data_IF_793800159238
#
_entry.id   IF_793800159238
#
_cell.length_a   1.000
_cell.length_b   1.000
_cell.length_c   1.000
_cell.angle_alpha   90.00
_cell.angle_beta   90.00
_cell.angle_gamma   90.00
#
_symmetry.space_group_name_H-M   'P 1'
#
loop_
_entity.id
_entity.type
_entity.pdbx_description
1 polymer ?
#
# COMPACT_ATOMS: atom_id res chain seq x y z
N UNK A 1 47.90 -60.90 -44.94
CA UNK A 1 47.25 -59.80 -45.65
C UNK A 1 45.93 -59.94 -45.62
N UNK A 2 45.17 -61.37 -44.90
CA UNK A 2 43.99 -61.68 -44.08
C UNK A 2 43.76 -61.65 -42.96
N UNK A 3 44.34 -61.42 -42.01
CA UNK A 3 44.10 -61.25 -40.62
C UNK A 3 44.07 -59.62 -40.45
N UNK A 4 44.41 -58.46 -41.09
CA UNK A 4 44.09 -57.10 -40.68
C UNK A 4 42.74 -56.89 -41.45
N UNK A 5 42.09 -57.32 -42.37
CA UNK A 5 40.80 -57.52 -43.54
C UNK A 5 39.29 -58.22 -41.99
N UNK A 6 39.75 -59.34 -41.47
CA UNK A 6 38.85 -60.08 -40.57
C UNK A 6 38.81 -58.91 -39.30
N UNK A 7 39.98 -58.60 -38.72
CA UNK A 7 39.83 -57.56 -37.57
C UNK A 7 39.07 -56.16 -38.17
N UNK A 8 38.96 -55.46 -38.76
CA UNK A 8 38.63 -54.15 -39.51
C UNK A 8 37.30 -54.67 -39.46
N UNK A 9 36.61 -55.80 -39.77
CA UNK A 9 35.46 -56.23 -40.55
C UNK A 9 34.64 -56.64 -39.07
N UNK A 10 35.56 -57.20 -37.90
CA UNK A 10 34.63 -57.41 -36.65
C UNK A 10 34.31 -56.02 -36.17
N UNK A 11 35.37 -54.88 -36.49
CA UNK A 11 35.76 -53.33 -35.36
C UNK A 11 34.04 -52.75 -36.22
N UNK A 12 34.06 -52.98 -37.87
CA UNK A 12 32.80 -52.00 -38.23
C UNK A 12 31.74 -53.14 -37.74
N UNK A 13 31.26 -53.91 -37.55
CA UNK A 13 30.25 -54.69 -37.16
C UNK A 13 29.75 -54.35 -35.52
N UNK A 14 30.66 -54.07 -34.82
CA UNK A 14 31.02 -53.93 -33.14
C UNK A 14 30.38 -52.67 -33.45
N UNK A 15 30.76 -51.77 -34.24
CA UNK A 15 30.61 -49.94 -34.14
C UNK A 15 29.04 -50.23 -34.33
N UNK A 16 28.66 -50.32 -35.63
CA UNK A 16 27.29 -50.69 -35.98
C UNK A 16 26.65 -50.81 -34.98
N UNK A 17 26.51 -52.31 -34.40
CA UNK A 17 25.88 -52.70 -33.30
C UNK A 17 25.81 -51.87 -31.81
N UNK A 18 26.70 -51.01 -31.43
CA UNK A 18 26.93 -50.02 -30.70
C UNK A 18 26.14 -48.75 -30.99
N UNK A 19 26.09 -48.21 -32.16
CA UNK A 19 24.99 -47.04 -32.92
C UNK A 19 23.80 -47.56 -33.22
N UNK A 20 23.56 -48.75 -33.80
CA UNK A 20 22.22 -49.21 -33.16
C UNK A 20 21.63 -49.47 -32.17
N UNK A 21 22.29 -49.68 -30.74
CA UNK A 21 22.03 -49.62 -29.32
C UNK A 21 22.01 -48.26 -28.65
N UNK A 22 22.68 -47.52 -29.28
CA UNK A 22 22.49 -45.74 -29.17
C UNK A 22 21.30 -45.50 -29.33
N UNK A 23 21.18 -45.57 -30.83
CA UNK A 23 19.81 -44.99 -31.08
C UNK A 23 18.48 -46.10 -30.89
N UNK A 24 18.24 -47.14 -30.63
CA UNK A 24 17.52 -47.96 -29.67
C UNK A 24 17.55 -46.98 -28.34
N UNK A 25 18.22 -47.12 -27.73
CA UNK A 25 17.91 -46.40 -26.46
C UNK A 25 17.80 -44.71 -26.31
N UNK A 26 18.30 -43.71 -27.39
CA UNK A 26 17.55 -42.52 -27.44
C UNK A 26 16.11 -42.68 -27.94
N UNK A 27 15.48 -43.64 -28.88
CA UNK A 27 14.48 -43.40 -29.21
C UNK A 27 13.34 -44.51 -27.99
N UNK A 28 14.41 -45.24 -27.33
CA UNK A 28 13.44 -45.67 -25.94
C UNK A 28 13.15 -44.58 -24.70
N UNK A 29 14.17 -43.97 -24.74
CA UNK A 29 14.16 -42.55 -23.91
C UNK A 29 13.29 -41.55 -24.74
N UNK A 30 12.91 -41.50 -25.91
CA UNK A 30 12.11 -40.10 -26.08
C UNK A 30 10.31 -40.71 -26.27
N UNK A 31 10.42 -42.36 -26.57
CA UNK A 31 9.07 -42.64 -26.51
C UNK A 31 8.85 -42.85 -24.56
N UNK A 32 9.28 -42.91 -23.98
CA UNK A 32 9.25 -42.93 -22.25
C UNK A 32 8.78 -41.40 -22.29
N UNK A 33 9.62 -40.73 -22.88
CA UNK A 33 9.07 -39.07 -22.30
C UNK A 33 8.32 -38.41 -23.05
N UNK A 34 7.96 -39.28 -23.95
CA UNK A 34 6.37 -38.73 -24.80
C UNK A 34 5.19 -40.10 -23.75
N UNK A 35 5.37 -40.57 -23.56
CA UNK A 35 4.96 -41.14 -22.82
C UNK A 35 4.17 -41.90 -21.48
N UNK A 36 5.24 -40.88 -20.99
CA UNK A 36 5.12 -40.22 -19.38
C UNK A 36 4.03 -39.65 -18.89
N UNK A 37 2.85 -40.39 -18.06
CA UNK A 37 1.47 -39.68 -18.02
C UNK A 37 1.84 -39.08 -16.75
N UNK A 38 1.12 -37.65 -17.17
CA UNK A 38 1.41 -36.87 -16.17
C UNK A 38 1.40 -37.09 -14.53
N UNK A 39 1.94 -36.34 -14.09
CA UNK A 39 2.29 -36.84 -12.50
C UNK A 39 1.03 -35.74 -11.71
N UNK A 40 0.54 -36.94 -10.15
CA UNK A 40 -0.56 -35.54 -9.62
C UNK A 40 0.39 -34.96 -8.48
N UNK A 41 0.08 -33.79 -8.55
CA UNK A 41 0.77 -32.79 -7.43
C UNK A 41 -0.77 -32.56 -6.02
N UNK A 42 -0.51 -33.36 -5.17
CA UNK A 42 -1.55 -32.90 -3.58
C UNK A 42 -0.73 -31.95 -3.04
N UNK A 43 -1.63 -30.87 -3.39
CA UNK A 43 -1.72 -29.42 -2.25
C UNK A 43 -3.12 -29.71 -1.08
N UNK A 44 -2.26 -30.02 -0.11
CA UNK A 44 -3.25 -29.66 1.31
C UNK A 44 -3.68 -28.06 1.78
N UNK A 45 -4.65 -27.56 1.69
CA UNK A 45 -4.75 -26.51 2.27
C UNK A 45 -4.56 -26.48 3.92
N UNK A 46 -4.03 -25.15 4.30
CA UNK A 46 -3.03 -24.85 5.48
C UNK A 46 -2.68 -25.88 5.94
N UNK A 47 -1.54 -25.82 5.27
CA UNK A 47 -0.36 -26.82 5.16
C UNK A 47 0.82 -26.59 4.23
N UNK A 48 2.34 -26.56 4.63
CA UNK A 48 3.45 -26.10 3.54
C UNK A 48 3.86 -27.51 3.07
N UNK A 49 3.42 -28.81 3.42
CA UNK A 49 3.82 -29.96 2.60
C UNK A 49 2.46 -30.23 1.46
N UNK A 50 3.12 -30.47 0.62
CA UNK A 50 2.85 -31.26 -0.36
C UNK A 50 3.72 -32.66 -1.28
N UNK A 51 2.53 -32.79 -1.80
CA UNK A 51 3.06 -34.50 -2.56
C UNK A 51 3.33 -34.57 -3.75
N UNK A 52 3.96 -35.09 -4.32
CA UNK A 52 4.37 -35.44 -5.98
C UNK A 52 4.38 -36.58 -5.84
N UNK A 53 2.74 -37.28 -6.58
CA UNK A 53 2.55 -38.81 -6.52
C UNK A 53 3.40 -39.40 -4.59
N UNK A 54 4.49 -40.17 -4.70
CA UNK A 54 4.51 -40.41 -3.22
C UNK A 54 5.53 -39.82 -2.54
N UNK A 55 5.99 -38.55 -3.00
CA UNK A 55 7.24 -38.08 -2.76
C UNK A 55 6.95 -36.70 -2.07
N UNK A 56 7.06 -36.71 -0.87
CA UNK A 56 6.83 -35.05 -0.07
C UNK A 56 7.88 -33.95 -0.56
N UNK A 57 7.24 -32.59 -0.27
CA UNK A 57 8.14 -31.74 -0.60
C UNK A 57 7.43 -30.64 0.24
N UNK A 58 7.85 -29.90 0.76
CA UNK A 58 7.91 -28.78 1.47
C UNK A 58 7.77 -26.82 1.21
N UNK A 59 7.00 -26.56 1.14
CA UNK A 59 6.66 -25.01 0.32
C UNK A 59 7.09 -24.35 1.82
N UNK A 60 7.89 -22.82 1.56
CA UNK A 60 8.50 -21.90 2.30
C UNK A 60 6.74 -21.63 3.36
N UNK A 61 6.03 -21.54 2.28
CA UNK A 61 4.41 -20.79 2.98
C UNK A 61 3.38 -21.19 2.52
N UNK A 62 2.04 -21.49 3.14
CA UNK A 62 1.51 -22.28 2.65
C UNK A 62 0.47 -21.69 1.66
N UNK A 63 0.34 -22.35 1.04
CA UNK A 63 -0.61 -21.75 0.08
C UNK A 63 -2.10 -21.24 0.54
N UNK A 64 -2.75 -20.38 -0.24
CA UNK A 64 -3.68 -19.77 -0.26
C UNK A 64 -4.72 -19.80 -1.36
N UNK A 65 -6.36 -19.40 -0.99
CA UNK A 65 -7.50 -19.02 -2.02
C UNK A 65 -7.95 -17.70 -1.70
N UNK A 66 -7.82 -17.23 -2.98
CA UNK A 66 -8.28 -15.97 -3.43
C UNK A 66 -9.28 -15.89 -4.92
N UNK A 67 -10.21 -15.49 -4.38
CA UNK A 67 -11.35 -15.50 -5.25
C UNK A 67 -11.71 -16.73 -6.24
N UNK A 68 -11.52 -17.62 -5.40
CA UNK A 68 -11.91 -19.06 -5.93
C UNK A 68 -10.86 -19.90 -6.19
N UNK A 69 -10.05 -19.09 -6.69
CA UNK A 69 -8.39 -19.67 -7.06
C UNK A 69 -7.41 -20.27 -5.95
N UNK A 70 -6.76 -21.08 -6.16
CA UNK A 70 -5.82 -21.39 -5.25
C UNK A 70 -4.55 -20.94 -5.82
N UNK A 71 -3.65 -19.69 -5.19
CA UNK A 71 -2.63 -19.36 -4.61
C UNK A 71 -1.67 -20.01 -4.54
N UNK A 72 -0.31 -20.55 -5.21
CA UNK A 72 0.72 -21.01 -5.39
C UNK A 72 2.35 -20.55 -4.83
N UNK A 73 3.25 -20.80 -4.49
CA UNK A 73 4.46 -20.13 -3.85
C UNK A 73 5.39 -20.48 -4.96
N UNK A 74 5.60 -19.62 -5.90
CA UNK A 74 6.37 -19.94 -7.59
C UNK A 74 7.37 -20.86 -7.23
N UNK A 75 8.74 -20.03 -6.41
CA UNK A 75 9.79 -21.03 -6.55
C UNK A 75 9.90 -22.31 -5.80
N UNK A 76 8.23 -22.57 -4.71
CA UNK A 76 8.80 -24.00 -4.28
C UNK A 76 7.87 -24.54 -4.91
N UNK A 77 6.97 -24.71 -5.82
CA UNK A 77 5.92 -25.50 -7.07
C UNK A 77 7.07 -25.35 -8.08
N UNK A 78 7.68 -24.85 -8.76
CA UNK A 78 8.56 -24.72 -10.08
C UNK A 78 10.03 -25.24 -9.63
N UNK A 79 10.40 -25.25 -8.53
CA UNK A 79 11.92 -25.89 -8.38
C UNK A 79 12.00 -27.86 -9.06
N UNK A 80 10.92 -28.30 -8.36
CA UNK A 80 11.28 -29.70 -8.28
C UNK A 80 10.27 -29.93 -9.75
N UNK A 81 10.03 -29.02 -10.65
CA UNK A 81 9.96 -29.19 -12.01
C UNK A 81 10.66 -28.95 -13.08
N UNK A 82 12.18 -28.40 -12.22
CA UNK A 82 13.46 -28.47 -12.98
C UNK A 82 13.25 -26.81 -13.39
N UNK A 83 13.18 -25.89 -12.99
CA UNK A 83 12.92 -24.56 -13.03
C UNK A 83 13.76 -23.77 -11.85
N UNK A 84 14.48 -23.10 -12.96
CA UNK A 84 15.56 -21.63 -11.94
C UNK A 84 14.92 -20.42 -12.54
N UNK A 85 15.31 -19.57 -11.41
CA UNK A 85 14.77 -17.99 -10.91
C UNK A 85 15.63 -16.99 -11.49
N UNK A 86 15.18 -15.53 -11.55
CA UNK A 86 16.23 -15.00 -11.87
C UNK A 86 15.20 -13.56 -11.87
N UNK A 87 16.13 -12.36 -11.77
CA UNK A 87 15.39 -10.94 -12.05
C UNK A 87 15.55 -10.65 -12.98
N UNK A 88 14.62 -10.00 -13.84
CA UNK A 88 15.31 -8.92 -14.89
C UNK A 88 14.55 -7.83 -14.43
N UNK A 89 16.10 -6.88 -14.06
CA UNK A 89 15.49 -4.86 -13.79
C UNK A 89 14.98 -3.70 -14.67
N UNK A 90 15.23 -4.88 -16.21
CA UNK A 90 14.98 -3.73 -17.57
C UNK A 90 13.42 -3.74 -17.62
N UNK A 91 12.60 -5.24 -17.38
CA UNK A 91 11.46 -5.89 -17.79
C UNK A 91 10.87 -5.51 -16.01
N UNK A 92 11.40 -5.11 -14.85
CA UNK A 92 10.74 -5.47 -13.70
C UNK A 92 10.31 -6.49 -13.63
N UNK A 93 10.51 -8.02 -13.84
CA UNK A 93 10.13 -9.57 -13.85
C UNK A 93 11.22 -10.41 -13.27
N UNK A 94 9.76 -11.20 -13.17
CA UNK A 94 10.27 -12.53 -12.60
C UNK A 94 10.73 -13.59 -13.89
N UNK A 95 11.80 -13.75 -14.25
CA UNK A 95 12.11 -14.73 -14.82
C UNK A 95 12.41 -16.24 -14.88
N UNK A 96 11.71 -17.02 -14.84
CA UNK A 96 11.51 -18.19 -14.78
C UNK A 96 11.76 -19.25 -15.83
N UNK A 97 12.60 -19.88 -16.13
CA UNK A 97 13.61 -20.20 -16.45
C UNK A 97 14.02 -22.12 -16.52
N UNK A 98 13.95 -22.81 -17.87
CA UNK A 98 14.29 -24.09 -17.70
C UNK A 98 15.66 -24.13 -19.06
N UNK A 99 16.10 -25.33 -19.49
CA UNK A 99 16.59 -25.94 -20.04
C UNK A 99 16.10 -25.45 -21.69
N UNK A 100 14.83 -25.16 -21.82
CA UNK A 100 14.11 -25.51 -23.05
C UNK A 100 13.36 -23.69 -23.49
N UNK A 101 12.96 -23.12 -22.48
CA UNK A 101 12.42 -21.87 -22.73
C UNK A 101 12.78 -20.59 -21.36
N UNK A 102 12.31 -19.61 -21.27
CA UNK A 102 12.18 -18.59 -20.34
C UNK A 102 10.92 -17.93 -20.38
N UNK A 103 10.33 -18.07 -19.25
CA UNK A 103 8.66 -17.06 -18.68
C UNK A 103 8.82 -15.69 -17.99
N UNK A 104 8.70 -14.95 -18.85
CA UNK A 104 8.33 -13.50 -17.54
C UNK A 104 7.40 -13.02 -16.81
N UNK A 105 7.31 -13.39 -15.81
CA UNK A 105 5.88 -12.99 -14.52
C UNK A 105 6.10 -12.05 -14.29
N UNK A 106 5.17 -11.36 -13.63
CA UNK A 106 4.86 -9.75 -13.58
C UNK A 106 3.78 -9.81 -12.21
N UNK A 107 4.57 -9.27 -11.32
CA UNK A 107 3.76 -8.63 -10.50
C UNK A 107 3.11 -7.81 -10.59
N UNK A 108 1.50 -8.27 -10.07
CA UNK A 108 0.20 -7.63 -10.21
C UNK A 108 -0.29 -7.40 -11.43
N UNK A 109 0.34 -8.17 -12.55
CA UNK A 109 -0.14 -8.59 -13.96
C UNK A 109 -0.57 -9.46 -13.98
N UNK A 110 -1.21 -9.65 -14.56
CA UNK A 110 -2.41 -11.33 -15.41
C UNK A 110 -1.96 -11.98 -16.21
N UNK A 111 -0.97 -11.60 -16.71
CA UNK A 111 -0.26 -11.93 -17.76
C UNK A 111 1.48 -12.90 -17.97
N UNK A 112 1.63 -14.12 -18.57
CA UNK A 112 3.08 -14.70 -18.75
C UNK A 112 3.44 -14.20 -20.41
N UNK A 113 4.15 -13.93 -20.42
CA UNK A 113 5.11 -13.74 -21.82
C UNK A 113 6.16 -14.71 -21.97
N UNK A 114 6.01 -15.82 -22.97
CA UNK A 114 7.32 -16.89 -23.17
C UNK A 114 6.97 -17.26 -24.51
N UNK A 115 8.60 -17.51 -24.87
CA UNK A 115 8.91 -17.67 -26.42
C UNK A 115 8.16 -16.42 -27.24
N UNK A 116 7.90 -15.12 -26.68
CA UNK A 116 7.40 -14.08 -27.41
C UNK A 116 5.97 -14.20 -27.78
N UNK A 117 5.19 -14.55 -26.86
CA UNK A 117 3.46 -15.12 -26.66
C UNK A 117 3.44 -14.32 -25.42
N UNK A 118 2.17 -13.82 -25.39
CA UNK A 118 1.62 -13.10 -24.27
C UNK A 118 0.03 -14.03 -23.90
N UNK A 119 0.29 -14.49 -22.83
CA UNK A 119 -0.74 -15.37 -22.28
C UNK A 119 -1.69 -14.47 -20.79
N UNK A 120 -3.01 -14.37 -21.45
CA UNK A 120 -3.62 -13.62 -20.21
C UNK A 120 -4.50 -14.56 -19.14
N UNK A 121 -4.76 -14.24 -18.10
CA UNK A 121 -5.44 -14.99 -17.22
C UNK A 121 -6.21 -14.05 -16.45
N UNK A 122 -7.37 -15.18 -15.62
CA UNK A 122 -8.51 -13.94 -15.03
C UNK A 122 -8.04 -13.44 -13.71
N UNK A 123 -6.67 -13.85 -12.86
CA UNK A 123 -6.12 -13.30 -11.73
C UNK A 123 -4.63 -13.07 -11.93
N UNK A 124 -4.18 -11.94 -11.54
CA UNK A 124 -2.71 -11.76 -11.64
C UNK A 124 -1.85 -12.57 -10.83
N UNK A 125 -0.74 -12.41 -10.84
CA UNK A 125 0.54 -12.68 -9.62
C UNK A 125 0.35 -11.90 -8.79
N UNK A 126 0.65 -12.26 -7.55
CA UNK A 126 0.89 -11.50 -6.49
C UNK A 126 2.23 -11.75 -5.71
N UNK A 127 2.51 -10.94 -5.29
CA UNK A 127 3.56 -10.43 -4.14
C UNK A 127 3.15 -10.34 -2.56
N UNK A 128 3.85 -11.53 -2.18
CA UNK A 128 3.29 -10.96 -0.46
C UNK A 128 4.99 -11.64 0.19
N UNK A 129 5.15 -10.80 1.23
CA UNK A 129 6.22 -10.98 2.57
C UNK A 129 7.34 -11.54 1.16
N UNK A 130 7.97 -10.99 0.32
CA UNK A 130 8.72 -11.30 -0.86
C UNK A 130 8.80 -12.44 -1.32
N UNK A 131 6.90 -13.03 -1.57
CA UNK A 131 7.25 -14.45 -1.97
C UNK A 131 6.03 -14.00 -3.14
N UNK A 132 6.65 -14.96 -4.13
CA UNK A 132 5.68 -14.34 -5.39
C UNK A 132 4.27 -15.97 -5.36
N UNK A 133 3.24 -15.18 -5.72
CA UNK A 133 2.92 -16.08 -5.52
C UNK A 133 1.97 -16.06 -6.78
N UNK A 134 1.28 -17.97 -7.68
CA UNK A 134 0.59 -17.32 -8.79
C UNK A 134 -0.62 -18.12 -8.73
N UNK A 135 -1.47 -17.50 -9.34
CA UNK A 135 -2.46 -18.20 -9.84
C UNK A 135 -2.52 -20.17 -10.23
N UNK A 136 -3.44 -20.55 -9.47
CA UNK A 136 -2.97 -22.19 -9.63
C UNK A 136 -3.30 -22.15 -11.37
N UNK A 137 -4.18 -21.83 -11.77
CA UNK A 137 -4.30 -21.81 -13.29
C UNK A 137 -2.80 -21.73 -14.50
N UNK A 138 -2.41 -20.69 -14.16
CA UNK A 138 -0.85 -20.58 -15.00
C UNK A 138 0.18 -21.37 -14.21
N UNK A 139 -0.08 -22.51 -13.88
CA UNK A 139 0.80 -24.06 -13.54
C UNK A 139 1.07 -24.63 -14.80
N UNK A 140 0.03 -24.83 -15.58
CA UNK A 140 -0.42 -25.86 -16.78
C UNK A 140 0.96 -24.94 -17.93
N UNK A 141 1.18 -23.60 -18.03
CA UNK A 141 2.26 -23.58 -18.39
C UNK A 141 3.66 -23.68 -18.53
N UNK A 142 4.17 -23.96 -17.05
CA UNK A 142 4.86 -24.97 -16.57
C UNK A 142 5.02 -26.34 -16.42
N UNK A 143 4.13 -27.22 -16.25
CA UNK A 143 3.94 -28.41 -16.53
C UNK A 143 3.08 -29.08 -16.97
N UNK A 144 3.06 -30.73 -16.92
CA UNK A 144 2.00 -31.19 -17.44
C UNK A 144 1.42 -31.90 -16.04
N UNK A 145 1.91 -31.94 -15.28
CA UNK A 145 1.32 -32.46 -14.21
C UNK A 145 -0.12 -32.01 -13.42
N UNK A 146 -0.83 -32.65 -13.00
CA UNK A 146 -1.82 -32.33 -12.15
C UNK A 146 -2.01 -31.89 -11.09
N UNK A 147 -2.93 -30.94 -10.50
CA UNK A 147 -2.77 -29.87 -9.25
C UNK A 147 -3.98 -30.70 -9.18
N UNK A 148 -4.14 -31.07 -7.29
CA UNK A 148 -4.82 -31.45 -6.60
C UNK A 148 -5.15 -30.68 -5.33
N UNK A 149 -6.17 -30.28 -5.06
CA UNK A 149 -6.23 -29.09 -3.71
C UNK A 149 -6.92 -29.92 -2.96
N UNK A 150 -6.84 -30.30 -1.43
CA UNK A 150 -7.62 -31.22 -0.80
C UNK A 150 -7.51 -30.22 0.70
N UNK A 151 -8.40 -30.11 1.44
CA UNK A 151 -8.61 -29.86 2.99
C UNK A 151 -9.23 -27.74 2.76
N UNK A 152 -8.77 -27.60 3.67
CA UNK A 152 -9.74 -25.79 3.97
C UNK A 152 -8.01 -25.23 3.31
N UNK A 153 -8.59 -23.98 2.64
CA UNK A 153 -7.06 -23.17 2.38
C UNK A 153 -7.59 -21.83 3.14
N UNK A 154 -6.63 -21.02 3.61
CA UNK A 154 -6.47 -20.07 4.58
C UNK A 154 -7.02 -18.86 3.06
N UNK A 155 -8.09 -18.43 3.76
CA UNK A 155 -8.96 -17.30 2.98
C UNK A 155 -8.48 -16.39 2.74
N UNK A 156 -7.80 -15.62 1.33
CA UNK A 156 -7.28 -14.47 1.59
C UNK A 156 -8.10 -13.54 0.13
N UNK A 157 -8.90 -12.67 1.15
CA UNK A 157 -9.59 -11.60 0.62
C UNK A 157 -8.66 -10.91 -0.83
N UNK A 158 -8.74 -9.93 -2.15
CA UNK A 158 -8.04 -9.53 -2.74
C UNK A 158 -8.14 -7.80 -1.77
N UNK A 159 -6.98 -7.40 -1.06
CA UNK A 159 -7.72 -6.56 -0.19
C UNK A 159 -7.75 -5.30 -1.24
N UNK A 160 -7.26 -5.06 -2.22
CA UNK A 160 -6.80 -4.05 -3.34
C UNK A 160 -7.86 -4.08 -3.93
N UNK A 161 -8.15 -4.87 -4.51
CA UNK A 161 -8.87 -5.08 -5.88
C UNK A 161 -10.43 -4.79 -6.40
N UNK A 162 -11.10 -5.08 -4.83
CA UNK A 162 -12.35 -4.49 -4.12
C UNK A 162 -12.86 -3.19 -3.62
N UNK A 163 -12.20 -2.77 -3.12
CA UNK A 163 -11.62 -1.66 -2.78
C UNK A 163 -11.71 0.05 -3.52
N UNK A 164 -10.90 -0.51 -4.53
CA UNK A 164 -10.97 0.81 -5.98
C UNK A 164 -11.36 0.35 -7.03
N UNK A 165 -12.27 -1.16 -7.06
CA UNK A 165 -12.22 -1.63 -8.28
C UNK A 165 -13.93 -0.49 -8.86
N UNK A 166 -14.75 0.00 -8.32
CA UNK A 166 -15.60 0.74 -8.70
C UNK A 166 -15.93 2.29 -7.80
N UNK A 167 -14.21 2.81 -7.14
CA UNK A 167 -14.07 4.12 -6.98
C UNK A 167 -13.91 5.00 -8.19
N UNK A 168 -14.37 6.03 -8.48
CA UNK A 168 -14.13 6.99 -9.55
C UNK A 168 -14.47 8.02 -9.02
N UNK A 169 -14.07 9.50 -9.24
CA UNK A 169 -14.42 10.42 -9.43
C UNK A 169 -15.09 10.98 -10.84
N UNK A 170 -16.27 11.52 -11.36
CA UNK A 170 -16.25 11.94 -12.32
C UNK A 170 -16.24 13.65 -11.89
N UNK A 171 -16.45 14.40 -13.55
CA UNK A 171 -16.51 15.67 -13.74
C UNK A 171 -16.96 16.67 -13.03
N UNK A 172 -18.31 15.95 -12.45
CA UNK A 172 -19.67 17.04 -11.99
C UNK A 172 -19.28 18.09 -11.18
N UNK A 173 -18.16 18.14 -10.10
CA UNK A 173 -18.32 18.79 -10.06
C UNK A 173 -16.72 20.29 -9.56
N UNK A 174 -16.52 19.72 -11.35
CA UNK A 174 -14.81 20.12 -11.64
C UNK A 174 -15.47 22.05 -12.27
N UNK A 175 -14.62 22.76 -11.69
CA UNK A 175 -14.34 24.40 -12.07
C UNK A 175 -14.24 24.01 -13.32
N UNK A 176 -15.14 25.36 -14.03
CA UNK A 176 -15.13 25.71 -15.93
C UNK A 176 -14.07 26.57 -15.85
N UNK A 177 -13.23 27.12 -14.91
CA UNK A 177 -12.50 28.68 -14.69
C UNK A 177 -11.30 28.44 -15.45
N UNK A 178 -10.39 29.37 -16.26
CA UNK A 178 -9.42 29.17 -16.31
C UNK A 178 -7.86 29.29 -15.31
N UNK A 179 -7.64 28.66 -14.70
CA UNK A 179 -6.35 28.39 -13.07
C UNK A 179 -4.81 29.56 -14.01
N UNK A 180 -5.20 30.45 -13.07
CA UNK A 180 -4.04 31.11 -13.30
C UNK A 180 -3.00 31.39 -12.08
N UNK A 181 -1.79 30.98 -12.25
CA UNK A 181 -0.55 30.73 -11.63
C UNK A 181 0.15 31.70 -10.91
N UNK A 182 -0.14 31.74 -9.37
CA UNK A 182 0.41 32.82 -8.96
C UNK A 182 1.60 31.90 -7.30
N UNK A 183 2.79 32.58 -7.45
CA UNK A 183 3.61 31.76 -6.65
C UNK A 183 3.52 30.11 -6.81
N UNK A 184 3.00 29.59 -7.61
CA UNK A 184 3.02 28.03 -7.12
C UNK A 184 1.98 27.76 -6.96
N UNK A 185 0.60 28.61 -6.41
CA UNK A 185 -0.71 28.14 -6.56
C UNK A 185 -1.06 28.94 -7.72
N UNK A 186 -2.68 27.99 -8.09
CA UNK A 186 -3.26 28.24 -9.08
C UNK A 186 -4.54 29.09 -8.80
N UNK A 187 -5.00 29.98 -9.32
CA UNK A 187 -6.07 30.70 -8.80
C UNK A 187 -7.45 30.04 -10.12
N UNK A 188 -8.21 29.73 -9.39
CA UNK A 188 -9.70 29.29 -10.26
C UNK A 188 -10.98 29.91 -9.34
N UNK A 189 -11.32 31.32 -10.63
CA UNK A 189 -12.59 31.71 -9.63
C UNK A 189 -12.16 32.30 -8.30
N UNK A 190 -12.50 32.09 -7.09
CA UNK A 190 -12.00 32.41 -6.03
C UNK A 190 -11.47 31.27 -4.97
N UNK A 191 -11.04 30.10 -5.46
CA UNK A 191 -10.59 28.57 -5.30
C UNK A 191 -9.02 28.91 -5.21
N UNK A 192 -8.42 28.78 -4.72
CA UNK A 192 -6.77 28.33 -4.69
C UNK A 192 -6.73 27.01 -4.37
N UNK A 193 -6.04 26.25 -5.49
CA UNK A 193 -5.02 25.45 -5.64
C UNK A 193 -3.89 25.13 -5.73
N UNK A 194 -3.22 23.57 -5.52
CA UNK A 194 -2.05 23.19 -5.69
C UNK A 194 -1.81 22.32 -6.66
N UNK A 195 -1.16 22.50 -7.87
CA UNK A 195 -0.81 21.07 -8.66
C UNK A 195 0.29 20.00 -8.21
N UNK A 196 -0.44 18.90 -7.90
CA UNK A 196 0.06 17.37 -7.34
C UNK A 196 0.09 16.64 -8.05
N UNK A 197 1.25 15.53 -8.03
CA UNK A 197 1.23 14.41 -8.61
C UNK A 197 1.63 13.37 -7.89
N UNK A 198 1.02 12.19 -8.30
CA UNK A 198 1.81 10.80 -7.54
C UNK A 198 2.14 10.02 -8.48
N UNK A 199 3.51 10.22 -9.08
CA UNK A 199 4.55 9.40 -10.05
C UNK A 199 4.40 8.05 -9.26
N UNK A 200 4.46 7.05 -10.73
CA UNK A 200 4.17 5.30 -9.95
C UNK A 200 5.39 4.92 -9.15
N UNK A 201 6.73 6.01 -9.07
CA UNK A 201 8.07 5.14 -8.52
C UNK A 201 7.84 5.76 -7.20
N UNK A 202 6.98 6.62 -7.30
CA UNK A 202 7.17 7.44 -5.46
C UNK A 202 6.10 7.04 -4.35
N UNK A 203 5.08 6.32 -5.71
CA UNK A 203 3.75 5.56 -4.97
C UNK A 203 4.13 4.06 -4.45
N UNK A 204 5.08 3.74 -5.68
CA UNK A 204 5.63 2.24 -5.04
C UNK A 204 6.66 2.20 -4.15
N UNK A 205 7.53 3.17 -3.91
CA UNK A 205 8.57 3.14 -3.01
C UNK A 205 7.89 3.57 -1.78
N UNK A 206 6.91 4.28 -1.73
CA UNK A 206 6.12 4.51 -0.47
C UNK A 206 5.42 3.92 0.30
N UNK A 207 4.74 3.13 -0.59
CA UNK A 207 4.07 1.60 -0.58
C UNK A 207 5.36 0.70 0.88
N UNK A 208 6.70 0.49 -0.32
CA UNK A 208 7.60 -0.58 0.12
C UNK A 208 7.92 0.20 2.15
N UNK A 209 7.89 1.53 2.31
CA UNK A 209 8.01 1.72 3.74
C UNK A 209 6.85 1.74 4.83
N UNK A 210 5.82 1.94 4.00
CA UNK A 210 4.65 1.29 4.82
C UNK A 210 4.39 -0.05 4.93
N UNK A 211 5.11 -1.35 4.16
CA UNK A 211 5.00 -2.76 4.47
C UNK A 211 6.06 -2.68 5.19
N UNK A 212 7.08 -2.36 5.04
CA UNK A 212 8.45 -2.24 6.13
C UNK A 212 7.67 -1.74 7.56
N UNK A 213 6.70 -1.03 7.55
CA UNK A 213 6.40 -0.45 9.38
C UNK A 213 5.62 -1.70 9.76
N UNK A 214 4.72 -1.94 9.04
CA UNK A 214 3.76 -3.31 9.26
C UNK A 214 4.82 -5.04 9.23
N UNK A 215 6.16 -5.03 9.09
CA UNK A 215 7.32 -5.65 8.71
C UNK A 215 7.58 -5.67 10.48
N UNK A 216 7.97 -4.80 10.90
CA UNK A 216 8.37 -4.22 12.23
C UNK A 216 7.92 -4.44 12.75
N UNK A 217 6.16 -4.06 13.11
CA UNK A 217 5.49 -3.91 14.38
C UNK A 217 4.47 -5.43 13.86
N UNK A 218 4.87 -6.64 13.80
CA UNK A 218 3.68 -7.83 13.21
C UNK A 218 3.05 -8.04 14.15
N UNK A 219 2.63 -7.46 15.16
CA UNK A 219 1.78 -7.62 16.07
C UNK A 219 0.39 -6.52 15.82
N UNK A 220 0.77 -5.25 15.23
CA UNK A 220 0.32 -4.09 15.38
C UNK A 220 -0.75 -4.40 14.36
N UNK A 221 -2.03 -3.45 13.94
CA UNK A 221 -2.73 -3.56 12.67
C UNK A 221 -2.46 -2.31 11.98
N UNK A 222 -1.33 -2.45 11.10
CA UNK A 222 -1.07 -1.17 10.13
C UNK A 222 -2.33 -0.65 8.61
N UNK A 223 -3.11 0.75 9.11
CA UNK A 223 -3.88 1.30 8.20
C UNK A 223 -3.16 2.23 7.40
N UNK A 224 -3.00 2.28 6.23
CA UNK A 224 -2.75 3.44 4.98
C UNK A 224 -3.67 4.15 4.57
N UNK A 225 -4.03 5.62 5.16
CA UNK A 225 -5.25 6.65 4.80
C UNK A 225 -4.44 7.67 3.59
N UNK A 226 -4.32 7.05 2.50
CA UNK A 226 -3.93 7.64 1.34
C UNK A 226 -5.35 8.61 0.82
N UNK A 227 -4.23 10.48 1.18
CA UNK A 227 -5.53 11.31 0.43
C UNK A 227 -5.86 11.86 -0.57
N UNK A 228 -6.49 12.15 -1.00
CA UNK A 228 -6.51 13.10 -2.40
C UNK A 228 -6.65 14.55 -2.04
N UNK A 229 -5.83 15.40 -2.55
CA UNK A 229 -5.99 16.87 -2.93
C UNK A 229 -7.38 17.46 -3.51
N UNK A 230 -7.51 18.76 -3.22
CA UNK A 230 -8.62 19.50 -3.83
C UNK A 230 -8.62 19.62 -5.62
N UNK A 231 -7.31 19.17 -5.91
CA UNK A 231 -7.38 19.34 -7.30
C UNK A 231 -8.29 18.15 -8.06
N UNK A 232 -7.97 16.98 -6.97
CA UNK A 232 -8.50 15.50 -7.79
C UNK A 232 -10.29 15.74 -8.17
N UNK A 233 -10.93 16.81 -6.93
CA UNK A 233 -12.15 16.91 -6.83
C UNK A 233 -13.02 17.45 -7.94
N UNK A 234 -12.19 18.81 -7.83
CA UNK A 234 -12.72 20.37 -7.75
C UNK A 234 -12.27 20.86 -8.97
N UNK A 235 -10.82 20.50 -9.60
CA UNK A 235 -9.83 21.09 -10.20
C UNK A 235 -10.66 21.00 -11.46
N UNK A 236 -10.14 22.32 -12.15
CA UNK A 236 -10.48 21.91 -13.77
C UNK A 236 -9.38 21.26 -14.65
N UNK A 237 -9.63 20.81 -15.97
CA UNK A 237 -9.12 19.89 -16.61
C UNK A 237 -7.67 19.66 -16.81
N UNK A 238 -6.95 21.10 -17.13
CA UNK A 238 -5.64 21.73 -16.88
C UNK A 238 -4.86 21.24 -15.63
N UNK A 239 -5.84 21.11 -14.41
CA UNK A 239 -5.30 20.64 -13.33
C UNK A 239 -5.41 19.37 -12.82
N UNK A 240 -6.38 18.81 -13.84
CA UNK A 240 -6.02 17.16 -13.38
C UNK A 240 -5.12 16.27 -13.06
N UNK A 241 -4.82 15.01 -12.09
CA UNK A 241 -3.33 14.93 -12.73
C UNK A 241 -3.68 13.24 -12.26
N UNK A 242 -5.09 12.71 -12.35
CA UNK A 242 -5.52 11.00 -11.71
C UNK A 242 -4.85 11.00 -10.78
N UNK A 243 -4.72 11.29 -9.35
CA UNK A 243 -4.33 10.93 -7.94
C UNK A 243 -5.11 9.78 -7.76
N UNK A 244 -6.06 9.38 -8.36
CA UNK A 244 -6.73 8.21 -7.76
C UNK A 244 -6.20 6.69 -8.68
N UNK A 245 -5.47 6.85 -9.73
CA UNK A 245 -4.39 5.93 -10.25
C UNK A 245 -3.14 5.76 -9.59
N UNK A 246 -2.77 7.38 -8.92
CA UNK A 246 -1.24 6.96 -7.70
C UNK A 246 -1.89 6.38 -6.36
N UNK A 247 -3.01 6.69 -6.04
CA UNK A 247 -3.85 5.68 -4.84
C UNK A 247 -3.54 4.04 -5.12
N UNK A 248 -4.14 3.94 -5.95
CA UNK A 248 -4.24 2.63 -6.35
C UNK A 248 -2.88 2.38 -6.40
N UNK A 249 -2.04 3.10 -7.05
CA UNK A 249 -0.69 2.26 -7.20
C UNK A 249 -0.19 2.10 -5.95
N UNK A 250 -0.35 3.14 -5.11
CA UNK A 250 0.27 2.55 -3.48
C UNK A 250 -0.26 1.45 -3.19
N UNK A 251 -1.78 1.53 -2.90
CA UNK A 251 -2.91 0.36 -2.48
C UNK A 251 -2.08 -1.17 -3.30
N UNK A 252 -1.96 -1.10 -4.22
CA UNK A 252 -1.12 -2.82 -5.08
C UNK A 252 -0.24 -2.86 -4.70
N UNK A 253 0.82 -1.96 -4.33
CA UNK A 253 1.92 -2.46 -3.83
C UNK A 253 2.29 -2.75 -2.02
N UNK A 254 0.64 -2.27 -1.28
CA UNK A 254 0.82 -2.79 0.07
C UNK A 254 0.84 -4.25 0.06
N UNK A 255 1.90 -4.83 1.18
CA UNK A 255 1.21 -6.07 1.78
C UNK A 255 0.20 -6.74 2.32
N UNK A 256 -0.45 -7.48 2.51
CA UNK A 256 -1.21 -8.20 3.11
C UNK A 256 -2.02 -7.37 4.60
N UNK A 257 -1.01 -7.85 5.46
CA UNK A 257 -0.52 -7.08 6.51
C UNK A 257 -0.94 -5.46 6.73
N UNK A 258 -1.11 -4.71 6.28
CA UNK A 258 -1.37 -3.52 5.62
C UNK A 258 -3.17 -3.29 5.39
N UNK A 259 -3.88 -2.30 5.75
CA UNK A 259 -5.00 -2.30 5.47
C UNK A 259 -5.25 -1.45 4.50
N UNK A 260 -5.43 -1.13 3.29
CA UNK A 260 -5.78 0.19 3.03
C UNK A 260 -7.28 0.53 2.80
N UNK A 261 -7.33 1.69 3.02
CA UNK A 261 -8.06 2.48 3.57
C UNK A 261 -9.02 3.47 2.41
N UNK A 262 -9.85 3.12 1.52
CA UNK A 262 -10.99 3.85 0.82
C UNK A 262 -11.67 5.12 1.06
N UNK A 263 -10.65 6.20 0.97
CA UNK A 263 -11.50 7.23 1.56
C UNK A 263 -12.11 8.33 0.59
N UNK A 264 -11.79 7.82 -0.97
CA UNK A 264 -12.38 8.34 -2.39
C UNK A 264 -14.03 8.16 -2.04
N UNK A 265 -13.91 6.28 -1.76
CA UNK A 265 -15.47 5.92 -1.71
C UNK A 265 -16.52 6.81 -0.82
N UNK A 266 -15.62 7.08 -0.24
CA UNK A 266 -16.57 7.87 1.32
C UNK A 266 -16.49 9.31 1.17
N UNK A 267 -16.16 9.72 1.08
CA UNK A 267 -15.58 11.28 0.73
C UNK A 267 -16.51 11.80 -1.17
N UNK A 268 -16.05 10.91 -1.85
CA UNK A 268 -16.97 11.79 -3.16
C UNK A 268 -18.57 11.60 -3.31
N UNK A 269 -19.35 10.87 -2.54
CA UNK A 269 -20.84 11.16 -2.29
C UNK A 269 -20.83 12.16 -1.78
N UNK A 270 -20.19 13.22 -1.40
CA UNK A 270 -19.90 14.55 -0.41
C UNK A 270 -19.69 15.61 -1.43
N UNK A 271 -18.90 15.18 -1.95
CA UNK A 271 -18.20 16.00 -2.79
C UNK A 271 -19.07 18.02 -3.05
N UNK A 272 -20.69 17.73 -2.65
CA UNK A 272 -20.79 18.70 -2.70
C UNK A 272 -21.22 20.00 -1.26
N UNK A 273 -20.12 18.89 -0.29
CA UNK A 273 -19.89 19.69 0.72
C UNK A 273 -19.13 20.36 0.79
N UNK A 274 -18.42 21.18 1.63
CA UNK A 274 -17.35 21.63 1.87
C UNK A 274 -16.08 20.96 2.56
N UNK A 275 -15.59 20.24 1.64
CA UNK A 275 -15.08 19.34 1.77
C UNK A 275 -13.17 19.54 1.77
N UNK A 276 -12.74 20.52 1.22
CA UNK A 276 -11.78 21.10 0.88
C UNK A 276 -11.89 22.64 1.18
N UNK A 277 -10.84 23.27 2.14
CA UNK A 277 -10.53 25.18 2.28
C UNK A 277 -10.53 25.23 0.32
N UNK A 278 -10.98 26.90 0.16
CA UNK A 278 -10.76 27.18 -0.83
C UNK A 278 -9.81 28.48 -0.62
N UNK A 279 -9.40 28.59 0.44
CA UNK A 279 -8.14 29.29 0.59
C UNK A 279 -6.75 28.56 1.55
N UNK A 280 -6.72 27.67 1.66
CA UNK A 280 -6.03 26.48 2.56
C UNK A 280 -5.34 25.38 1.64
N UNK A 281 -4.28 24.79 1.36
CA UNK A 281 -4.51 23.83 0.32
C UNK A 281 -4.44 22.31 1.82
N UNK A 282 -5.32 22.65 2.72
CA UNK A 282 -6.12 21.32 3.36
C UNK A 282 -7.36 20.96 3.25
N UNK A 283 -7.38 19.60 3.50
CA UNK A 283 -9.27 19.35 3.62
C UNK A 283 -9.81 20.48 4.84
N UNK A 284 -11.31 20.30 5.18
CA UNK A 284 -12.10 20.63 6.13
C UNK A 284 -11.74 19.51 7.45
N UNK A 285 -12.16 19.88 8.28
CA UNK A 285 -12.47 19.04 9.50
C UNK A 285 -13.75 17.68 8.61
N UNK A 286 -14.48 18.16 8.22
CA UNK A 286 -15.48 18.12 7.31
C UNK A 286 -15.12 16.81 6.63
N UNK A 287 -14.66 16.97 5.40
CA UNK A 287 -13.49 16.05 4.60
C UNK A 287 -12.81 15.25 4.87
N UNK A 288 -12.07 15.53 6.64
CA UNK A 288 -11.18 14.89 7.37
C UNK A 288 -12.17 13.55 7.73
N UNK A 289 -13.52 14.10 8.19
CA UNK A 289 -14.64 13.38 8.72
C UNK A 289 -15.09 11.94 7.75
N UNK A 290 -15.14 12.43 6.56
CA UNK A 290 -15.50 11.35 5.53
C UNK A 290 -14.20 9.81 5.79
N UNK A 291 -12.71 10.72 6.02
CA UNK A 291 -11.75 10.07 5.62
C UNK A 291 -11.63 9.22 7.04
N UNK A 292 -12.19 9.48 8.09
CA UNK A 292 -12.23 8.59 9.00
C UNK A 292 -13.42 8.04 9.01
N UNK A 293 -14.42 7.99 8.54
CA UNK A 293 -16.02 6.98 8.42
C UNK A 293 -15.14 6.32 7.35
N UNK A 294 -14.19 6.09 6.28
CA UNK A 294 -13.88 4.90 5.49
C UNK A 294 -12.72 4.02 6.23
N UNK A 295 -11.94 4.90 7.68
CA UNK A 295 -11.22 4.24 8.28
C UNK A 295 -11.59 3.22 9.31
N UNK A 296 -12.71 3.88 9.91
CA UNK A 296 -13.62 2.74 10.79
C UNK A 296 -14.27 1.84 10.31
N UNK A 297 -14.89 2.27 8.93
CA UNK A 297 -15.40 1.13 8.62
C UNK A 297 -14.10 -0.44 8.02
N UNK A 298 -12.92 0.59 8.07
CA UNK A 298 -12.07 -0.34 7.66
C UNK A 298 -11.36 -1.27 8.47
N UNK A 299 -11.64 -0.75 9.79
CA UNK A 299 -11.66 -1.28 10.79
C UNK A 299 -12.89 -2.55 11.84
N UNK A 300 -13.86 -1.84 10.89
CA UNK A 300 -15.67 -2.78 11.26
C UNK A 300 -15.83 -2.25 12.79
N UNK A 301 -15.97 -1.03 12.86
CA UNK A 301 -16.34 -0.47 13.78
C UNK A 301 -17.70 0.09 13.61
N UNK A 302 -18.95 0.89 14.66
CA UNK A 302 -19.72 1.55 13.98
C UNK A 302 -18.60 2.95 14.57
N UNK A 303 -20.08 4.07 13.30
CA UNK A 303 -19.09 5.37 13.23
C UNK A 303 -20.25 6.35 13.65
N UNK A 304 -19.72 7.13 14.73
CA UNK A 304 -20.93 8.42 15.15
C UNK A 304 -21.46 8.99 14.01
N UNK A 305 -22.57 9.43 13.64
CA UNK A 305 -22.84 10.69 13.05
C UNK A 305 -22.77 11.82 13.20
N UNK A 306 -21.99 12.65 11.81
CA UNK A 306 -22.10 13.81 12.26
C UNK A 306 -22.76 14.81 12.78
N UNK A 307 -24.04 14.63 12.97
CA UNK A 307 -25.07 15.41 13.69
C UNK A 307 -24.75 15.39 15.62
N UNK A 308 -24.06 14.29 15.76
CA UNK A 308 -23.77 13.97 17.03
C UNK A 308 -22.48 15.06 17.91
N UNK A 309 -21.87 15.48 16.71
CA UNK A 309 -20.56 16.20 17.19
C UNK A 309 -20.97 17.70 17.41
N UNK A 310 -20.33 18.62 18.94
CA UNK A 310 -20.85 19.79 18.89
C UNK A 310 -19.83 20.81 17.81
N UNK A 311 -20.47 21.81 17.81
CA UNK A 311 -19.94 22.63 16.12
C UNK A 311 -19.60 24.15 16.60
N UNK A 312 -18.37 24.81 16.73
CA UNK A 312 -18.18 25.82 16.61
C UNK A 312 -16.90 26.89 15.94
N UNK A 313 -17.98 26.79 14.75
CA UNK A 313 -17.02 27.79 13.87
C UNK A 313 -16.63 28.87 13.67
N UNK A 314 -15.71 29.26 12.97
CA UNK A 314 -15.03 30.30 12.59
C UNK A 314 -15.22 31.23 11.36
N UNK A 315 -15.84 32.44 11.42
CA UNK A 315 -16.30 32.76 9.77
C UNK A 315 -14.98 33.53 9.43
N UNK A 316 -14.39 33.51 8.34
CA UNK A 316 -14.06 34.69 7.65
C UNK A 316 -12.79 34.32 7.60
N UNK A 317 -12.03 32.81 7.57
CA UNK A 317 -11.31 32.04 7.98
C UNK A 317 -10.80 32.63 6.41
N UNK A 318 -9.50 32.70 6.28
CA UNK A 318 -8.26 32.72 5.29
C UNK A 318 -7.16 32.04 5.18
N UNK A 319 -6.97 31.04 4.92
CA UNK A 319 -5.63 29.96 4.58
C UNK A 319 -4.42 30.41 4.47
N UNK A 320 -3.64 29.37 4.64
CA UNK A 320 -2.03 29.25 3.52
C UNK A 320 -2.16 30.14 3.04
N UNK A 321 -2.80 29.83 1.92
CA UNK A 321 -2.82 30.64 0.58
C UNK A 321 -2.98 32.21 0.56
N UNK A 322 -4.03 32.52 0.96
CA UNK A 322 -3.83 34.36 1.09
C UNK A 322 -2.62 34.53 1.40
N UNK A 323 -1.70 34.20 2.60
CA UNK A 323 -0.33 34.54 2.70
C UNK A 323 0.70 34.20 0.94
N UNK A 324 0.29 32.97 1.04
CA UNK A 324 1.19 32.79 -0.59
C UNK A 324 0.53 33.72 -1.88
N UNK A 325 -0.32 34.22 -1.83
CA UNK A 325 -0.98 35.29 -2.92
C UNK A 325 -0.31 36.57 -2.62
N UNK A 326 0.07 37.30 -1.78
CA UNK A 326 0.76 38.54 -0.89
C UNK A 326 1.37 38.89 -2.03
N UNK A 327 1.40 40.15 -2.80
CA UNK A 327 2.24 40.71 -3.53
C UNK A 327 2.47 40.23 -4.99
N UNK A 328 1.56 39.28 -4.85
CA UNK A 328 0.97 38.96 -6.38
C UNK A 328 -0.12 40.03 -6.87
N UNK A 329 -0.38 39.74 -8.31
CA UNK A 329 -1.96 40.10 -8.82
C UNK A 329 -3.11 39.08 -8.20
N UNK A 330 -2.96 38.39 -7.65
CA UNK A 330 -3.88 37.10 -6.98
C UNK A 330 -4.26 37.69 -5.59
N UNK A 331 -3.51 38.64 -5.10
CA UNK A 331 -3.70 39.31 -3.70
C UNK A 331 -5.37 39.87 -3.60
N UNK A 332 -6.04 39.45 -2.40
CA UNK A 332 -7.31 39.88 -2.38
C UNK A 332 -8.37 38.56 -3.00
N UNK A 333 -7.31 37.98 -4.29
CA UNK A 333 -9.01 37.09 -4.67
C UNK A 333 -9.41 36.06 -3.73
N UNK A 334 -9.20 35.83 -3.02
CA UNK A 334 -10.13 34.47 -2.04
C UNK A 334 -10.73 35.44 -1.14
N UNK A 335 -12.14 35.07 -1.30
CA UNK A 335 -13.08 35.31 0.17
C UNK A 335 -12.88 34.73 1.44
N UNK A 336 -13.33 35.39 2.55
CA UNK A 336 -12.98 34.59 3.69
C UNK A 336 -14.10 32.98 3.85
N UNK A 337 -13.98 31.97 4.39
CA UNK A 337 -15.05 31.11 4.19
C UNK A 337 -15.16 30.55 5.86
N UNK A 338 -15.92 29.45 6.15
CA UNK A 338 -16.09 29.08 7.47
C UNK A 338 -14.91 28.13 7.96
N UNK A 339 -14.13 27.99 8.89
CA UNK A 339 -13.55 27.23 9.62
C UNK A 339 -15.15 26.27 11.04
N UNK A 340 -15.20 25.15 9.95
CA UNK A 340 -15.81 24.45 10.90
C UNK A 340 -14.58 23.48 12.19
N UNK A 341 -15.35 23.61 13.06
CA UNK A 341 -14.75 22.80 14.33
C UNK A 341 -15.81 22.20 15.19
N UNK A 342 -15.46 20.66 14.42
CA UNK A 342 -16.80 19.81 15.60
C UNK A 342 -15.52 19.13 16.93
N UNK A 343 -16.30 19.37 17.46
CA UNK A 343 -15.85 19.14 19.51
C UNK A 343 -16.03 17.49 19.18
N UNK A 344 -14.89 17.26 20.15
CA UNK A 344 -14.84 16.09 20.34
C UNK A 344 -15.92 15.15 21.27
N UNK A 345 -16.62 13.86 20.81
CA UNK A 345 -17.41 13.11 22.38
C UNK A 345 -17.38 12.63 23.41
N UNK A 346 -16.20 12.56 23.19
CA UNK A 346 -15.59 12.16 24.33
C UNK A 346 -14.56 13.11 25.66
N UNK A 347 -14.61 12.58 26.80
CA UNK A 347 -13.86 13.27 27.59
C UNK A 347 -12.26 13.02 27.52
N UNK A 348 -11.28 13.94 27.68
CA UNK A 348 -10.11 13.97 27.20
C UNK A 348 -9.15 14.73 28.19
N UNK A 349 -7.72 14.15 28.39
CA UNK A 349 -6.88 14.72 28.47
C UNK A 349 -5.27 14.84 27.00
N UNK A 350 -5.25 15.81 26.84
CA UNK A 350 -3.59 15.93 26.19
C UNK A 350 -2.59 16.47 26.74
N UNK A 351 -1.45 16.17 26.04
CA UNK A 351 -0.22 16.33 26.42
C UNK A 351 0.60 16.52 25.73
N UNK A 352 1.51 17.35 25.02
CA UNK A 352 2.35 17.23 23.73
C UNK A 352 3.86 16.99 24.80
N UNK A 353 4.74 16.11 23.63
CA UNK A 353 6.29 15.94 24.83
C UNK A 353 7.10 15.90 23.60
N UNK A 354 8.03 16.46 23.80
CA UNK A 354 9.44 16.97 22.99
C UNK A 354 10.51 15.33 23.33
N UNK A 355 10.01 14.03 23.86
CA UNK A 355 10.81 12.80 23.48
C UNK A 355 10.22 11.82 23.44
N UNK A 356 11.09 10.89 22.82
CA UNK A 356 10.48 9.24 22.35
C UNK A 356 9.77 9.08 23.59
N UNK A 357 10.15 9.38 25.03
CA UNK A 357 10.17 8.72 25.86
C UNK A 357 8.62 9.02 26.67
N UNK A 358 8.32 10.32 26.52
CA UNK A 358 7.67 11.01 27.25
C UNK A 358 7.53 11.69 28.38
N UNK A 359 8.88 11.80 29.21
CA UNK A 359 9.64 12.15 30.23
C UNK A 359 9.71 13.87 30.07
N UNK A 360 9.73 13.97 28.75
CA UNK A 360 9.89 16.04 28.80
C UNK A 360 8.17 16.30 28.01
N UNK A 361 7.79 16.39 28.98
CA UNK A 361 6.42 17.38 28.81
C UNK A 361 6.47 18.73 28.47
N UNK A 362 6.06 19.13 27.57
CA UNK A 362 5.74 20.21 27.04
C UNK A 362 4.73 21.38 27.72
N UNK A 363 3.89 21.46 26.62
CA UNK A 363 2.79 21.40 27.31
C UNK A 363 1.25 20.67 26.79
N UNK A 364 0.17 21.57 27.69
CA UNK A 364 -0.99 20.78 27.37
C UNK A 364 -1.12 21.28 25.87
N UNK A 365 -2.38 20.25 25.20
CA UNK A 365 -3.25 20.01 24.10
C UNK A 365 -4.45 20.00 23.66
N UNK A 366 -5.08 20.48 23.72
CA UNK A 366 -6.31 20.59 22.98
C UNK A 366 -7.01 19.72 21.83
N UNK A 367 -8.04 18.99 21.53
CA UNK A 367 -8.10 18.32 20.56
C UNK A 367 -8.14 19.64 19.43
N UNK A 368 -9.36 20.92 19.62
CA UNK A 368 -9.34 22.10 19.48
C UNK A 368 -8.78 22.86 20.04
N UNK A 369 -8.02 23.65 19.48
CA UNK A 369 -7.46 24.85 20.09
C UNK A 369 -8.57 26.05 19.89
N UNK A 370 -9.44 26.42 20.66
CA UNK A 370 -10.91 27.28 20.56
C UNK A 370 -10.44 28.62 20.01
N UNK A 371 -9.08 28.98 21.12
CA UNK A 371 -8.42 30.49 20.61
C UNK A 371 -7.39 30.70 19.26
N UNK A 372 -7.62 29.51 18.57
CA UNK A 372 -6.45 29.38 17.00
C UNK A 372 -7.67 29.88 16.20
N UNK A 373 -7.90 30.55 15.47
CA UNK A 373 -8.41 30.87 13.78
C UNK A 373 -7.91 30.61 13.06
N UNK A 374 -6.99 29.65 12.77
CA UNK A 374 -6.07 28.83 11.66
C UNK A 374 -6.53 27.18 11.70
N UNK A 375 -6.18 27.04 10.64
CA UNK A 375 -5.80 25.74 10.66
C UNK A 375 -5.05 25.02 11.65
N UNK A 376 -4.19 25.43 11.87
CA UNK A 376 -3.68 25.09 14.03
C UNK A 376 -4.72 24.71 14.94
N UNK A 377 -5.58 25.21 14.89
CA UNK A 377 -6.57 24.75 15.73
C UNK A 377 -6.78 23.12 15.55
N UNK A 378 -6.49 23.03 14.79
CA UNK A 378 -6.64 21.09 15.16
C UNK A 378 -5.42 20.48 15.55
N UNK A 379 -5.21 19.74 16.59
CA UNK A 379 -4.61 19.61 17.89
C UNK A 379 -3.74 20.62 18.36
N UNK A 380 -3.52 21.59 17.63
CA UNK A 380 -2.45 22.83 18.10
C UNK A 380 -1.29 22.42 17.10
N UNK A 381 -1.92 21.64 15.65
CA UNK A 381 -0.82 21.77 14.79
C UNK A 381 0.69 20.78 14.77
N UNK A 382 1.67 20.93 14.11
CA UNK A 382 2.41 19.51 13.99
C UNK A 382 3.11 19.73 15.22
N UNK A 383 3.16 18.66 15.56
CA UNK A 383 4.14 18.74 16.99
C UNK A 383 4.84 17.36 17.10
N UNK A 384 5.82 17.04 17.72
CA UNK A 384 6.41 16.17 17.68
C UNK A 384 5.88 14.81 18.37
N UNK A 385 5.58 14.79 19.42
CA UNK A 385 4.18 14.20 19.80
C UNK A 385 3.39 13.97 20.59
N UNK A 386 2.08 13.78 20.23
CA UNK A 386 0.87 14.13 21.28
C UNK A 386 0.56 13.06 22.12
N UNK A 387 0.15 13.17 23.04
CA UNK A 387 -0.63 12.04 23.63
C UNK A 387 -2.04 12.25 24.01
N UNK A 388 -3.14 11.60 23.65
CA UNK A 388 -4.31 11.90 24.32
C UNK A 388 -5.22 10.65 25.16
N UNK A 389 -5.51 10.95 26.39
CA UNK A 389 -5.95 9.80 26.80
C UNK A 389 -7.13 10.23 26.99
N UNK A 390 -8.38 9.12 26.41
CA UNK A 390 -9.80 9.54 26.84
C UNK A 390 -10.83 8.97 27.90
N UNK A 391 -11.76 9.16 27.21
CA UNK A 391 -13.37 8.20 28.56
C UNK A 391 -13.21 6.89 27.67
N UNK A 392 -12.80 6.72 26.93
CA UNK A 392 -13.15 5.63 26.19
C UNK A 392 -12.38 4.60 27.04
N UNK A 393 -13.02 3.38 27.58
CA UNK A 393 -12.80 2.30 28.15
C UNK A 393 -12.73 0.70 26.97
N UNK A 394 -12.26 0.84 26.13
CA UNK A 394 -11.65 -0.20 25.16
C UNK A 394 -10.53 -1.24 25.18
N UNK A 395 -10.01 -0.54 26.24
CA UNK A 395 -8.35 -0.99 26.22
C UNK A 395 -7.51 -1.06 24.94
N UNK A 396 -7.84 0.50 23.81
CA UNK A 396 -7.61 -0.14 22.72
C UNK A 396 -6.83 1.18 22.77
N UNK A 397 -5.14 1.30 22.05
CA UNK A 397 -4.60 2.43 21.98
C UNK A 397 -3.87 2.39 20.24
N UNK A 398 -3.57 3.50 19.34
CA UNK A 398 -2.91 3.75 18.39
C UNK A 398 -1.88 4.89 18.18
N UNK A 399 -1.79 4.29 17.67
CA UNK A 399 -0.52 5.32 16.48
C UNK A 399 -1.20 6.11 15.12
N UNK A 400 -0.93 7.38 15.34
CA UNK A 400 -1.43 8.23 13.52
C UNK A 400 0.22 8.53 13.42
N UNK A 401 0.87 8.57 12.74
CA UNK A 401 1.98 9.05 11.95
C UNK A 401 1.46 9.77 10.96
N UNK A 402 1.49 11.11 10.73
CA UNK A 402 0.86 11.95 10.13
C UNK A 402 1.96 13.36 9.37
N UNK A 403 1.72 14.09 8.54
CA UNK A 403 1.45 14.90 7.98
C UNK A 403 0.62 16.37 8.22
N UNK A 404 0.74 17.11 7.83
CA UNK A 404 -0.61 18.64 8.52
C UNK A 404 -1.79 18.20 8.26
N UNK A 405 -2.52 17.20 7.03
CA UNK A 405 -3.57 16.93 6.74
C UNK A 405 -3.59 15.83 7.91
N UNK A 406 -2.83 15.54 8.66
CA UNK A 406 -3.62 14.29 9.73
C UNK A 406 -4.28 15.19 10.61
N UNK A 407 -3.81 16.42 11.18
CA UNK A 407 -3.94 17.01 11.96
C UNK A 407 -5.93 17.34 12.16
N UNK A 408 -6.54 17.49 11.25
CA UNK A 408 -8.21 17.19 11.27
C UNK A 408 -8.51 15.49 10.97
N UNK A 409 -8.13 14.88 10.75
CA UNK A 409 -8.21 13.51 10.89
C UNK A 409 -7.75 12.95 12.32
N UNK A 410 -7.01 13.15 12.82
CA UNK A 410 -6.52 13.50 14.12
C UNK A 410 -7.81 13.47 15.36
N UNK A 411 -8.48 14.67 15.52
CA UNK A 411 -9.40 15.20 16.25
C UNK A 411 -11.23 13.76 16.02
N UNK A 412 -11.13 13.46 15.19
CA UNK A 412 -12.08 12.22 15.29
C UNK A 412 -11.35 11.00 15.72
N UNK A 413 -10.39 10.60 15.23
CA UNK A 413 -9.69 9.29 15.74
C UNK A 413 -9.80 9.23 17.02
N UNK A 414 -9.68 10.10 18.05
CA UNK A 414 -9.51 9.94 19.58
C UNK A 414 -10.93 9.23 20.13
N UNK A 415 -11.93 9.50 19.29
CA UNK A 415 -13.59 9.44 20.21
C UNK A 415 -13.53 7.65 20.57
N UNK A 416 -12.31 6.97 19.17
CA UNK A 416 -12.51 5.50 19.45
C UNK A 416 -11.65 4.45 20.26
N UNK A 417 -10.33 5.24 21.09
CA UNK A 417 -9.38 4.92 21.62
C UNK A 417 -9.15 5.23 22.82
N UNK A 418 -8.79 4.57 24.19
CA UNK A 418 -8.21 4.76 25.29
C UNK A 418 -7.07 5.82 25.05
N UNK A 419 -6.24 5.60 24.34
CA UNK A 419 -5.23 6.05 24.41
C UNK A 419 -4.67 6.82 22.94
N UNK A 420 -4.57 7.56 22.36
CA UNK A 420 -3.50 8.08 21.01
C UNK A 420 -2.71 8.52 20.87
N UNK A 421 -1.40 8.25 20.33
CA UNK A 421 -0.20 9.10 20.50
C UNK A 421 -0.49 9.45 18.73
N UNK A 422 -0.30 10.78 18.43
CA UNK A 422 0.14 11.51 17.53
C UNK A 422 1.59 12.08 17.19
N UNK A 423 1.99 11.54 15.58
CA UNK A 423 3.48 11.58 15.82
C UNK A 423 3.84 12.46 14.09
N UNK A 424 4.52 13.34 14.17
CA UNK A 424 5.11 13.86 13.09
C UNK A 424 6.20 13.27 12.98
N UNK A 425 6.46 12.56 11.98
CA UNK A 425 7.92 12.04 11.44
C UNK A 425 8.96 12.93 11.07
N UNK A 426 8.73 14.01 10.84
CA UNK A 426 9.58 15.31 10.39
C UNK A 426 10.21 15.99 11.37
N UNK A 427 9.63 15.94 13.06
CA UNK A 427 10.33 16.18 13.94
C UNK A 427 11.07 15.75 14.40
N UNK A 428 11.65 14.54 13.40
CA UNK A 428 12.77 13.48 14.71
C UNK A 428 14.18 12.70 13.52
N UNK A 429 14.60 12.32 13.94
CA UNK A 429 15.82 11.61 13.58
C UNK A 429 16.61 12.82 12.67
N UNK A 430 17.15 13.89 13.04
CA UNK A 430 17.54 15.13 12.12
C UNK A 430 16.89 15.24 11.18
N UNK A 431 15.60 14.86 10.72
CA UNK A 431 15.06 15.43 9.21
C UNK A 431 14.14 16.87 8.66
N UNK A 432 14.05 17.67 10.13
CA UNK A 432 13.74 19.11 10.00
C UNK A 432 15.21 19.73 11.06
N UNK A 433 16.64 20.21 10.63
CA UNK A 433 17.11 20.95 11.76
C UNK A 433 16.69 21.49 12.63
N UNK A 434 15.34 22.38 12.11
CA UNK A 434 14.38 23.51 12.82
C UNK A 434 14.08 23.16 14.19
N UNK A 435 13.45 21.70 14.01
CA UNK A 435 12.31 20.88 14.92
C UNK A 435 13.17 19.45 15.17
N UNK A 436 14.25 19.36 15.11
CA UNK A 436 15.02 18.14 15.79
C UNK A 436 14.58 17.90 17.11
N UNK A 437 13.67 16.45 17.96
CA UNK A 437 13.31 16.76 18.80
C UNK A 437 14.37 14.92 19.11
N UNK A 438 15.33 15.08 18.71
CA UNK A 438 16.31 14.10 18.54
C UNK A 438 16.17 12.96 18.21
N UNK A 439 16.49 11.53 18.62
CA UNK A 439 16.09 10.37 17.68
C UNK A 439 14.91 9.67 18.43
N UNK A 440 13.87 9.33 17.21
CA UNK A 440 13.05 8.46 17.37
C UNK A 440 12.64 6.67 16.58
N UNK A 441 12.87 6.39 17.39
CA UNK A 441 12.45 4.70 16.81
C UNK A 441 10.64 3.95 17.33
N UNK A 442 10.33 3.86 16.52
CA UNK A 442 8.91 3.23 16.27
C UNK A 442 9.00 1.99 17.25
N UNK A 443 9.68 1.07 16.78
CA UNK A 443 10.00 -0.11 17.70
C UNK A 443 9.84 -0.40 18.57
N UNK A 444 10.99 0.69 19.30
CA UNK A 444 11.69 0.94 20.91
C UNK A 444 10.07 1.68 21.28
N UNK A 445 9.66 2.59 20.93
CA UNK A 445 8.38 3.03 21.38
C UNK A 445 7.59 2.11 21.74
N UNK A 446 7.21 1.20 20.52
CA UNK A 446 6.09 0.65 20.99
C UNK A 446 6.49 -0.94 22.15
N UNK A 447 8.13 -1.08 21.95
CA UNK A 447 8.04 -2.28 22.97
C UNK A 447 8.63 -1.88 24.47
N UNK A 448 9.18 -0.19 25.00
CA UNK A 448 9.61 0.40 25.61
C UNK A 448 8.41 1.15 26.94
N UNK A 449 7.60 1.90 25.79
CA UNK A 449 6.80 3.53 25.75
C UNK A 449 5.49 2.78 26.37
N UNK A 450 4.84 2.15 25.18
CA UNK A 450 3.47 1.99 24.45
C UNK A 450 3.46 0.61 23.47
N UNK A 451 3.15 -0.33 24.25
CA UNK A 451 2.14 -1.53 23.27
C UNK A 451 0.66 -0.87 22.61
N UNK A 452 0.66 -0.43 21.60
CA UNK A 452 -0.38 -0.31 20.86
C UNK A 452 -1.39 -1.12 19.88
N UNK A 453 -2.91 -0.80 19.88
CA UNK A 453 -2.91 -1.92 18.84
C UNK A 453 -3.07 -1.35 17.33
N UNK A 454 -3.15 -0.34 16.96
CA UNK A 454 -3.20 0.06 15.74
C UNK A 454 -2.33 1.51 15.14
N UNK A 455 -1.59 1.16 14.37
CA UNK A 455 -0.78 1.97 13.30
C UNK A 455 -1.43 2.91 12.33
N UNK A 456 -1.52 4.00 12.35
CA UNK A 456 -2.50 4.79 11.42
C UNK A 456 -1.73 5.81 10.39
N UNK A 457 -1.25 5.76 9.39
CA UNK A 457 -0.56 6.05 8.28
C UNK A 457 -1.33 7.46 7.60
N UNK A 458 -1.12 8.58 7.83
CA UNK A 458 -2.46 9.50 7.02
C UNK A 458 -1.35 10.38 6.54
N UNK A 459 -1.25 10.33 4.99
CA UNK A 459 -0.66 10.82 3.88
C UNK A 459 -1.52 11.45 3.01
N UNK A 460 -1.30 12.57 2.46
CA UNK A 460 -1.84 13.35 0.96
C UNK A 460 -0.88 12.91 -0.30
N UNK A 461 -0.92 13.60 -1.37
CA UNK A 461 0.25 13.47 -2.37
C UNK A 461 1.29 13.54 -2.26
N UNK A 462 1.54 14.99 -1.67
CA UNK A 462 3.24 15.51 -1.35
C UNK A 462 3.90 14.16 -0.37
N UNK A 463 3.20 13.58 0.33
CA UNK A 463 3.86 12.24 1.40
C UNK A 463 4.46 10.96 0.71
N UNK A 464 4.30 11.37 -0.65
CA UNK A 464 4.37 9.86 -1.57
C UNK A 464 5.86 10.87 -2.17
N UNK A 465 5.94 11.98 -2.31
CA UNK A 465 7.62 13.19 -2.27
C UNK A 465 8.44 12.21 -1.54
N UNK A 466 9.48 11.73 -2.00
CA UNK A 466 10.89 11.96 -1.38
C UNK A 466 10.87 12.07 0.32
N UNK A 467 10.85 13.61 0.37
CA UNK A 467 10.93 13.94 2.00
C UNK A 467 10.09 12.78 3.31
N UNK A 468 8.52 13.22 3.20
CA UNK A 468 8.02 12.69 3.99
C UNK A 468 7.98 10.67 4.29
N UNK A 469 8.05 9.99 3.26
CA UNK A 469 8.40 8.85 2.93
C UNK A 469 9.82 8.45 3.82
N UNK A 470 11.21 9.62 3.82
CA UNK A 470 12.34 9.14 4.20
C UNK A 470 11.91 9.41 5.87
N UNK A 471 11.40 10.84 5.76
CA UNK A 471 10.98 10.59 7.48
C UNK A 471 10.65 9.67 8.25
N UNK A 472 9.18 9.05 7.55
CA UNK A 472 8.91 7.76 8.00
C UNK A 472 9.46 6.46 7.73
N UNK A 473 10.28 6.19 7.22
CA UNK A 473 11.35 5.23 6.76
C UNK A 473 12.35 5.42 8.46
N UNK A 474 12.90 6.92 8.66
CA UNK A 474 13.46 6.73 9.40
C UNK A 474 13.03 6.49 10.75
N UNK A 475 11.55 6.16 10.88
CA UNK A 475 11.10 6.03 12.29
C UNK A 475 11.49 4.30 12.65
N UNK A 476 12.09 3.51 11.60
CA UNK A 476 12.33 1.89 12.11
C UNK A 476 13.69 1.87 11.73
N UNK A 477 14.34 2.52 11.43
CA UNK A 477 15.60 2.96 10.70
C UNK A 477 16.40 2.68 9.33
N UNK A 478 15.46 2.29 8.39
CA UNK A 478 15.79 2.10 6.65
C UNK A 478 15.99 3.21 6.25
#
# INVERSE_FOLDING_TARGET
MNNKKHRMHIKRKAIVVLLGALVAATVLCIVIALTAKPRTIHITGSNTAYFIEDEQYEMSVEPYICDGVVYLPVEDILTPQGYTFGWDNDEAALVISNEKKSTYMYNDKNILVTDGETYTFKLPVMMRSRIIYMPSEMFSHFSKDELVFEGEFKFVERPFRDLMENTYIDDTYRLDGNAVKHNGVYLVDDKAMELLYYPENNCTSYAKVINSLAEALPSVKVYNVAIPSMTEFYGPDELYTDQISGIRTIYKNLDESVMPVNVIKEMWPHADEHLYFSTDHHWTQRGAYYAYRAFIKAKGEEIADLSEFPQKNVEGFIGSWGNTLKGTAGEGSLSGETLERFMPIVDYKGDVYLDMYLTQRWRESKVIELNDEKYTTFIGGDMPIIKYTTSVKNGEKAVIIKESFGNAFATWAINNYEEVYIIDPRSWNGFNPRSNNGEFNLVKFYNEVCQFNDLIVVSYPGSAASGMRNAISALIGV
#
